data_IF_606217360401
#
_entry.id   IF_606217360401
#
_cell.length_a   1.000
_cell.length_b   1.000
_cell.length_c   1.000
_cell.angle_alpha   90.00
_cell.angle_beta   90.00
_cell.angle_gamma   90.00
#
_symmetry.space_group_name_H-M   'P 1'
#
loop_
_entity.id
_entity.type
_entity.pdbx_description
1 polymer ?
#
# COMPACT_ATOMS: atom_id res chain seq x y z
N UNK A 1 3.36 -7.87 2.25
CA UNK A 1 3.93 -8.61 3.15
C UNK A 1 2.49 -9.65 3.29
N UNK A 2 2.52 -10.83 3.90
CA UNK A 2 2.01 -12.00 4.18
C UNK A 2 0.67 -11.10 5.27
N UNK A 3 1.43 -10.43 5.86
CA UNK A 3 0.23 -9.97 6.72
C UNK A 3 0.27 -8.49 7.16
N UNK A 4 0.64 -7.64 6.06
CA UNK A 4 0.22 -6.40 5.79
C UNK A 4 0.83 -5.87 4.19
N UNK A 5 0.04 -4.74 3.91
CA UNK A 5 0.33 -3.88 2.59
C UNK A 5 1.35 -2.81 2.69
N UNK A 6 2.25 -2.57 1.42
CA UNK A 6 2.85 -1.03 1.52
C UNK A 6 1.96 -0.58 0.58
N UNK A 7 1.87 0.85 0.17
CA UNK A 7 1.09 1.40 -0.73
C UNK A 7 1.96 2.91 -1.42
N UNK A 8 2.34 3.10 -2.26
CA UNK A 8 2.43 4.25 -2.71
C UNK A 8 1.69 5.14 -3.82
N UNK A 9 1.35 6.57 -3.54
CA UNK A 9 -0.37 6.71 -4.18
C UNK A 9 -0.22 8.16 -3.98
N UNK A 10 -1.12 9.14 -5.20
CA UNK A 10 -1.01 10.24 -4.66
C UNK A 10 -2.47 10.51 -4.60
N UNK A 11 -3.02 11.67 -3.61
CA UNK A 11 -4.09 11.95 -3.70
C UNK A 11 -4.06 12.67 -4.27
N UNK A 12 -6.40 12.53 -4.76
CA UNK A 12 -6.54 14.13 -6.25
C UNK A 12 -6.68 14.72 -4.67
N UNK A 13 -6.90 16.47 -5.23
CA UNK A 13 -6.72 17.39 -4.69
C UNK A 13 -8.29 17.44 -3.48
N UNK A 14 -9.28 16.86 -3.75
CA UNK A 14 -10.43 17.03 -3.19
C UNK A 14 -10.43 15.93 -1.95
N UNK A 15 -9.81 14.87 -2.29
CA UNK A 15 -9.49 13.41 -1.44
C UNK A 15 -8.66 13.90 0.02
N UNK A 16 -8.94 13.37 0.95
CA UNK A 16 -8.68 13.14 2.34
C UNK A 16 -8.13 11.72 2.97
N UNK A 17 -6.89 11.84 3.06
CA UNK A 17 -6.01 10.48 3.61
C UNK A 17 -7.38 9.33 4.18
N UNK A 18 -7.50 9.84 4.90
CA UNK A 18 -8.64 9.27 5.91
C UNK A 18 -9.54 8.42 5.67
N UNK A 19 -10.37 9.48 4.42
CA UNK A 19 -11.55 9.04 3.51
C UNK A 19 -11.57 7.84 2.67
N UNK A 20 -10.02 7.64 1.85
CA UNK A 20 -9.62 7.09 0.71
C UNK A 20 -9.29 5.90 1.49
N UNK A 21 -8.29 5.91 2.59
CA UNK A 21 -7.99 4.45 3.25
C UNK A 21 -9.31 3.65 4.37
N UNK A 22 -10.13 4.78 4.93
CA UNK A 22 -11.61 4.10 5.27
C UNK A 22 -12.42 3.28 4.14
N UNK A 23 -12.23 3.72 2.86
CA UNK A 23 -13.11 2.88 2.19
C UNK A 23 -12.28 1.43 1.58
N UNK A 24 -11.01 1.65 1.07
CA UNK A 24 -10.24 0.95 0.70
C UNK A 24 -10.38 -0.16 1.98
N UNK A 25 -10.30 0.05 3.09
CA UNK A 25 -10.35 -1.18 4.08
C UNK A 25 -11.42 -1.62 4.29
N UNK A 26 -12.77 -0.40 4.54
CA UNK A 26 -13.84 -1.47 4.40
C UNK A 26 -13.90 -2.85 3.65
N UNK A 27 -13.70 -1.90 2.09
CA UNK A 27 -14.25 -2.80 0.82
C UNK A 27 -13.48 -4.14 0.98
N UNK A 28 -12.08 -3.94 1.20
CA UNK A 28 -11.49 -5.23 0.98
C UNK A 28 -11.46 -5.87 2.43
N UNK A 29 -11.80 -5.86 3.22
CA UNK A 29 -12.39 -6.74 4.67
C UNK A 29 -13.14 -7.25 4.03
N UNK A 30 -14.45 -6.41 3.84
CA UNK A 30 -15.66 -7.15 3.43
C UNK A 30 -15.56 -8.70 2.19
N UNK A 31 -14.65 -7.93 1.13
CA UNK A 31 -14.73 -9.43 0.04
C UNK A 31 -13.53 -10.21 0.54
N UNK A 32 -12.26 -9.72 1.44
CA UNK A 32 -12.08 -10.78 2.36
C UNK A 32 -12.59 -11.74 2.89
N UNK A 33 -13.20 -11.33 3.97
CA UNK A 33 -14.05 -11.65 5.03
C UNK A 33 -14.98 -12.80 3.89
N UNK A 34 -15.67 -12.63 2.93
CA UNK A 34 -16.46 -13.41 1.58
C UNK A 34 -15.89 -14.26 1.42
N UNK A 35 -14.07 -14.49 1.27
CA UNK A 35 -13.05 -15.32 0.29
C UNK A 35 -12.97 -16.08 1.09
N UNK A 36 -12.50 -15.84 2.33
CA UNK A 36 -11.60 -16.45 3.76
C UNK A 36 -13.04 -17.72 4.27
N UNK A 37 -14.07 -17.26 4.38
CA UNK A 37 -15.21 -17.20 5.28
C UNK A 37 -15.56 -17.00 6.96
N UNK A 38 -14.65 -15.79 7.24
CA UNK A 38 -14.06 -15.42 8.32
C UNK A 38 -15.14 -14.24 8.58
N UNK A 39 -15.12 -13.88 10.60
CA UNK A 39 -16.16 -12.74 10.60
C UNK A 39 -15.17 -12.53 11.52
N UNK A 40 -15.58 -10.66 11.42
CA UNK A 40 -14.26 -9.74 12.80
C UNK A 40 -13.62 -8.92 11.60
N UNK A 41 -12.46 -8.24 12.67
CA UNK A 41 -11.67 -7.16 11.61
C UNK A 41 -10.90 -7.62 10.64
N UNK A 42 -10.73 -7.46 10.01
CA UNK A 42 -9.63 -8.32 8.74
C UNK A 42 -8.02 -6.61 9.03
N UNK A 43 -8.67 -5.98 8.55
CA UNK A 43 -7.54 -4.92 8.97
C UNK A 43 -7.29 -4.34 10.31
N UNK A 44 -6.00 -4.06 10.90
CA UNK A 44 -5.58 -3.11 12.14
C UNK A 44 -6.24 -1.76 11.83
N UNK A 45 -6.82 -1.18 13.17
CA UNK A 45 -7.42 -0.34 13.11
C UNK A 45 -7.15 1.02 12.63
N UNK A 46 -5.34 1.49 13.05
CA UNK A 46 -4.73 2.46 12.84
C UNK A 46 -3.74 2.77 11.20
N UNK A 47 -3.42 2.85 10.70
CA UNK A 47 -2.59 2.89 9.61
C UNK A 47 -1.21 4.06 10.00
N UNK A 48 -0.02 3.25 9.37
CA UNK A 48 0.71 4.08 9.24
C UNK A 48 0.92 5.02 7.84
N UNK A 49 1.33 6.34 7.48
CA UNK A 49 1.77 7.42 6.59
C UNK A 49 2.58 8.15 6.30
N UNK A 50 3.07 8.38 5.68
CA UNK A 50 4.63 9.37 5.53
C UNK A 50 4.27 10.10 4.25
N UNK A 51 4.65 11.41 4.32
CA UNK A 51 4.33 12.33 3.28
C UNK A 51 5.47 12.27 2.34
N UNK A 52 5.83 12.09 0.97
CA UNK A 52 6.75 11.92 0.31
C UNK A 52 6.86 14.01 -0.28
N UNK A 53 7.77 14.44 0.58
CA UNK A 53 8.17 15.78 0.03
C UNK A 53 9.07 16.23 -1.03
N UNK A 54 9.53 15.67 -1.58
CA UNK A 54 10.92 15.53 -2.42
C UNK A 54 11.01 14.01 -3.01
N UNK A 55 11.93 14.35 -4.59
CA UNK A 55 12.23 13.10 -5.10
C UNK A 55 13.12 12.20 -4.43
N UNK A 56 14.20 12.93 -3.80
CA UNK A 56 14.56 11.82 -3.08
C UNK A 56 13.99 11.04 -2.18
N UNK A 57 13.14 11.61 -1.70
CA UNK A 57 12.00 10.52 -0.73
C UNK A 57 11.64 9.81 -1.41
N UNK A 58 10.88 9.76 -2.87
CA UNK A 58 10.16 9.71 -3.77
C UNK A 58 10.84 8.15 -3.87
N UNK A 59 11.85 8.20 -4.63
CA UNK A 59 12.99 6.88 -4.77
C UNK A 59 13.41 6.29 -3.89
N UNK A 60 13.39 6.79 -2.58
CA UNK A 60 14.04 6.04 -1.37
C UNK A 60 12.53 4.91 -0.67
N UNK A 61 11.48 5.72 -0.93
CA UNK A 61 10.05 5.00 -0.50
C UNK A 61 9.54 3.65 -1.43
N UNK A 62 9.75 4.12 -2.40
CA UNK A 62 9.94 3.19 -3.97
C UNK A 62 10.11 2.12 -3.94
N UNK A 63 12.07 2.47 -3.60
CA UNK A 63 13.08 0.91 -3.04
C UNK A 63 12.59 0.30 -2.55
N UNK A 64 12.21 0.88 -1.03
CA UNK A 64 11.75 0.27 0.16
C UNK A 64 10.84 -0.62 0.05
N UNK A 65 9.56 -0.18 -0.62
CA UNK A 65 8.52 -1.01 -0.88
C UNK A 65 8.78 -2.65 -1.91
N UNK A 66 9.41 -2.29 -2.94
CA UNK A 66 10.02 -2.88 -3.65
C UNK A 66 10.80 -4.40 -3.50
N UNK A 67 11.75 -3.97 -2.42
CA UNK A 67 12.94 -5.11 -1.75
C UNK A 67 12.32 -5.21 -0.55
N UNK A 68 11.42 -4.93 0.16
CA UNK A 68 10.85 -5.49 1.31
C UNK A 68 10.64 -6.81 1.36
N UNK A 69 9.81 -7.22 0.57
CA UNK A 69 9.09 -8.82 0.01
C UNK A 69 10.91 -9.34 0.05
N UNK A 70 11.86 -9.32 -0.80
CA UNK A 70 13.13 -10.47 -0.35
C UNK A 70 13.48 -9.89 1.11
N UNK A 71 13.71 -8.59 1.80
CA UNK A 71 14.48 -8.49 2.49
C UNK A 71 13.83 -9.29 3.63
N UNK A 72 12.62 -9.92 4.06
CA UNK A 72 11.90 -10.90 4.86
C UNK A 72 12.08 -12.11 3.99
N UNK A 73 12.34 -12.54 3.72
CA UNK A 73 12.23 -13.49 2.74
C UNK A 73 11.26 -14.14 1.83
N UNK A 74 10.95 -13.20 1.23
CA UNK A 74 9.79 -13.61 0.17
C UNK A 74 10.64 -12.85 -1.29
N UNK A 75 11.32 -14.24 -1.74
CA UNK A 75 11.87 -14.10 -3.06
C UNK A 75 11.24 -14.25 -4.17
N UNK A 76 11.20 -13.33 -5.08
CA UNK A 76 10.00 -13.36 -6.54
C UNK A 76 8.48 -13.15 -5.59
N UNK A 77 8.37 -12.07 -4.80
CA UNK A 77 6.59 -12.07 -3.85
C UNK A 77 5.89 -11.57 -5.19
N UNK A 78 4.99 -11.92 -6.17
CA UNK A 78 4.73 -11.89 -7.31
C UNK A 78 3.79 -10.80 -7.04
N UNK A 79 3.36 -10.27 -5.60
CA UNK A 79 2.54 -9.41 -5.29
C UNK A 79 3.26 -7.93 -5.23
N UNK A 80 4.13 -7.64 -5.75
CA UNK A 80 5.25 -6.55 -6.27
C UNK A 80 4.51 -6.23 -7.32
N UNK A 81 4.34 -5.19 -7.26
CA UNK A 81 4.08 -4.16 -8.41
C UNK A 81 4.66 -2.49 -8.09
N UNK A 82 5.18 -2.06 -9.51
CA UNK A 82 5.73 -0.42 -9.44
C UNK A 82 5.54 -0.43 -10.84
N UNK A 83 4.59 0.77 -11.08
CA UNK A 83 4.25 1.71 -12.22
C UNK A 83 5.78 2.48 -12.55
N UNK A 84 6.33 2.20 -13.50
CA UNK A 84 7.68 2.91 -14.28
C UNK A 84 6.93 4.20 -14.50
N UNK A 85 5.80 4.63 -14.42
CA UNK A 85 5.58 5.75 -15.11
C UNK A 85 5.77 7.15 -13.96
N UNK A 86 5.35 7.03 -12.71
CA UNK A 86 5.80 7.77 -11.63
C UNK A 86 7.31 8.15 -11.34
N UNK A 87 7.42 8.48 -12.62
CA UNK A 87 9.18 8.74 -12.39
C UNK A 87 9.72 9.35 -13.77
N UNK A 88 8.82 10.20 -14.60
CA UNK A 88 9.65 11.63 -14.96
C UNK A 88 8.25 11.83 -16.47
N UNK A 89 7.90 13.35 -16.13
CA UNK A 89 7.44 14.13 -16.95
C UNK A 89 8.83 15.01 -16.53
N UNK A 90 9.87 14.71 -17.72
CA UNK A 90 10.36 15.81 -18.24
C UNK A 90 9.97 16.22 -19.20
#
# INVERSE_FOLDING_TARGET
>A
MPNHVHVLFQLSSEQRLPTVLHSWKSFTAKKCSDILGTSGPFWQKEYYDHLVRNEGDLRRITQYIVENPAKVGLRDWRWVWADRSLGGHE
#
